data_IF_401869012503
#
_entry.id   IF_401869012503
#
_cell.length_a   1.000
_cell.length_b   1.000
_cell.length_c   1.000
_cell.angle_alpha   90.00
_cell.angle_beta   90.00
_cell.angle_gamma   90.00
#
_symmetry.space_group_name_H-M   'P 1'
#
loop_
_entity.id
_entity.type
_entity.pdbx_description
1 polymer ?
#
# COMPACT_ATOMS: atom_id res chain seq x y z
N UNK A 1 4.13 16.16 -12.95
CA UNK A 1 4.45 14.28 -12.98
C UNK A 1 4.25 13.57 -11.74
N UNK A 2 3.43 12.98 -11.62
CA UNK A 2 2.87 11.86 -10.71
C UNK A 2 4.81 11.38 -9.97
N UNK A 3 4.20 10.94 -8.89
CA UNK A 3 5.38 10.88 -7.97
C UNK A 3 5.92 9.29 -8.14
N UNK A 4 7.27 9.20 -7.75
CA UNK A 4 8.13 7.79 -7.67
C UNK A 4 7.47 6.52 -6.76
N UNK A 5 7.25 5.27 -7.65
CA UNK A 5 6.73 4.37 -6.42
C UNK A 5 7.19 3.70 -6.79
N UNK A 6 8.11 2.92 -5.35
CA UNK A 6 9.30 1.70 -5.16
C UNK A 6 8.24 0.90 -4.06
N UNK A 7 7.87 -0.44 -4.91
CA UNK A 7 7.26 -1.85 -3.93
C UNK A 7 8.52 -1.67 -3.01
N UNK A 8 7.50 -2.26 -1.63
CA UNK A 8 8.39 -2.21 -0.88
C UNK A 8 8.25 -3.65 -0.49
N UNK A 9 7.31 -4.09 -0.07
CA UNK A 9 7.03 -6.23 -0.41
C UNK A 9 5.80 -6.50 -0.70
N UNK A 10 6.12 -7.72 -0.96
CA UNK A 10 4.17 -8.36 -1.03
C UNK A 10 4.07 -9.26 -0.07
N UNK A 11 2.75 -9.37 0.13
CA UNK A 11 2.36 -10.64 0.92
C UNK A 11 1.18 -11.30 1.01
N UNK A 12 1.30 -12.15 0.97
CA UNK A 12 0.47 -13.41 0.16
C UNK A 12 -0.86 -12.98 0.90
N UNK A 13 -1.93 -13.17 0.70
CA UNK A 13 -3.58 -12.75 1.05
C UNK A 13 -4.11 -13.74 1.88
N UNK A 14 -4.59 -14.08 2.88
CA UNK A 14 -4.75 -15.09 3.72
C UNK A 14 -6.58 -14.97 3.12
N UNK A 15 -6.69 -16.41 2.64
CA UNK A 15 -7.92 -17.01 3.05
C UNK A 15 -8.21 -16.83 0.92
N UNK A 16 -6.91 -16.86 0.27
CA UNK A 16 -7.22 -16.86 -1.09
C UNK A 16 -5.69 -17.60 -1.83
N UNK A 17 -6.03 -17.90 -2.81
CA UNK A 17 -5.09 -18.81 -3.47
C UNK A 17 -4.29 -17.70 -3.99
N UNK A 18 -4.38 -16.82 -4.39
CA UNK A 18 -3.57 -15.72 -5.55
C UNK A 18 -3.15 -15.00 -5.20
N UNK A 19 -4.03 -14.45 -4.02
CA UNK A 19 -4.25 -12.99 -3.22
C UNK A 19 -2.97 -12.44 -2.83
N UNK A 20 -2.88 -11.04 -3.40
CA UNK A 20 -1.82 -10.55 -2.58
C UNK A 20 -1.88 -8.86 -1.91
N UNK A 21 -1.14 -8.53 -1.32
CA UNK A 21 -1.16 -7.47 -0.49
C UNK A 21 0.41 -7.11 -1.10
N UNK A 22 -0.02 -5.71 -1.88
CA UNK A 22 1.53 -5.15 -2.13
C UNK A 22 1.47 -3.78 -1.23
N UNK A 23 2.57 -3.59 -0.87
CA UNK A 23 2.96 -2.36 -0.23
C UNK A 23 4.52 -1.63 -0.77
N UNK A 24 4.02 -0.42 -1.20
CA UNK A 24 4.56 0.83 -1.71
C UNK A 24 4.72 1.70 -0.88
N UNK A 25 6.21 2.44 -1.50
CA UNK A 25 6.14 3.76 -1.09
C UNK A 25 5.92 4.76 -2.41
N UNK A 26 5.26 5.90 -2.59
CA UNK A 26 5.28 6.72 -3.24
C UNK A 26 5.66 8.28 -2.62
N UNK A 27 6.56 8.25 -3.55
CA UNK A 27 6.88 9.80 -3.11
C UNK A 27 5.94 10.83 -4.23
N UNK A 28 6.15 11.85 -3.50
CA UNK A 28 5.22 12.94 -4.49
C UNK A 28 4.03 13.13 -5.32
N UNK A 29 3.16 11.95 -4.84
CA UNK A 29 2.35 11.29 -5.32
C UNK A 29 0.96 12.43 -5.99
N UNK A 30 1.22 13.34 -5.45
CA UNK A 30 0.56 14.71 -5.99
C UNK A 30 0.96 15.95 -6.82
N UNK A 31 2.07 15.47 -7.37
CA UNK A 31 3.26 16.11 -7.94
C UNK A 31 3.88 16.90 -7.05
N UNK A 32 5.10 17.94 -8.08
CA UNK A 32 6.37 18.51 -6.70
C UNK A 32 5.94 18.99 -5.61
N UNK A 33 7.02 18.53 -4.55
CA UNK A 33 6.57 19.01 -3.25
C UNK A 33 5.53 18.35 -2.07
N UNK A 34 4.63 17.34 -3.05
CA UNK A 34 3.97 16.66 -2.12
C UNK A 34 4.57 15.93 -0.78
N UNK A 35 4.28 15.08 -0.01
CA UNK A 35 4.92 14.38 0.49
C UNK A 35 4.31 13.16 0.25
N UNK A 36 5.33 12.21 0.67
CA UNK A 36 5.35 10.90 0.37
C UNK A 36 3.80 10.18 0.86
N UNK A 37 4.00 9.34 0.53
CA UNK A 37 2.27 8.48 0.68
C UNK A 37 2.83 6.64 1.09
N UNK A 38 2.06 5.81 1.66
CA UNK A 38 2.30 4.35 1.41
C UNK A 38 0.79 4.01 0.83
N UNK A 39 1.64 2.66 0.08
CA UNK A 39 -0.26 2.76 -0.89
C UNK A 39 0.05 1.53 -0.78
N UNK A 40 -1.22 0.86 -0.31
CA UNK A 40 -1.24 -0.97 0.10
C UNK A 40 -2.38 -1.09 -1.13
N UNK A 41 -2.11 -1.79 -1.78
CA UNK A 41 -2.77 -2.29 -3.59
C UNK A 41 -3.19 -4.44 -2.43
N UNK A 42 -4.08 -4.79 -3.04
CA UNK A 42 -4.92 -5.76 -2.90
C UNK A 42 -5.06 -6.56 -4.01
N UNK A 43 -4.83 -7.83 -4.68
CA UNK A 43 -4.87 -8.25 -5.93
C UNK A 43 -5.14 -9.55 -5.13
N UNK A 44 -6.39 -9.45 -6.15
CA UNK A 44 -6.78 -10.71 -5.92
C UNK A 44 -6.65 -12.16 -7.46
N UNK A 45 -6.17 -11.80 -8.19
CA UNK A 45 -5.71 -12.34 -9.39
C UNK A 45 -4.05 -12.76 -9.18
N UNK A 46 -3.56 -12.27 -8.02
CA UNK A 46 -2.01 -12.12 -7.76
C UNK A 46 -0.77 -11.22 -8.97
N UNK A 47 -1.82 -9.66 -9.43
CA UNK A 47 -0.95 -9.37 -10.55
C UNK A 47 -0.73 -7.75 -9.36
N UNK A 48 0.21 -8.08 -8.46
CA UNK A 48 0.73 -6.48 -7.38
C UNK A 48 1.02 -5.31 -8.54
N UNK A 49 0.95 -5.06 -10.08
CA UNK A 49 0.68 -4.21 -10.49
C UNK A 49 -0.59 -3.62 -11.27
N UNK A 50 -1.67 -4.59 -11.20
CA UNK A 50 -2.82 -4.20 -10.96
C UNK A 50 -3.93 -4.49 -10.06
N UNK A 51 -3.31 -3.81 -8.92
CA UNK A 51 -4.99 -4.31 -7.89
C UNK A 51 -6.05 -3.63 -7.93
N UNK A 52 -6.61 -5.44 -7.89
CA UNK A 52 -8.41 -4.62 -7.66
C UNK A 52 -8.81 -3.46 -6.57
N UNK A 53 -7.82 -3.40 -6.04
CA UNK A 53 -8.20 -2.26 -4.44
C UNK A 53 -6.65 -1.37 -4.08
N UNK A 54 -6.92 -0.42 -3.89
CA UNK A 54 -5.80 0.37 -3.69
C UNK A 54 -6.39 1.66 -3.09
N UNK A 55 -5.32 2.10 -1.84
CA UNK A 55 -5.96 2.79 -0.82
C UNK A 55 -4.42 3.53 -0.20
N UNK A 56 -4.22 4.51 -0.54
CA UNK A 56 -2.72 5.43 -0.01
C UNK A 56 -2.92 6.17 1.49
N UNK A 57 -2.03 5.86 2.26
CA UNK A 57 -2.23 6.38 3.80
C UNK A 57 -0.81 7.33 3.71
N UNK A 58 -1.09 8.70 4.42
CA UNK A 58 -0.19 9.80 4.61
C UNK A 58 0.59 9.29 5.54
N UNK A 59 2.58 9.31 5.23
CA UNK A 59 3.09 8.68 6.42
C UNK A 59 3.42 9.11 8.12
N UNK A 60 2.32 9.96 7.87
CA UNK A 60 2.24 10.61 9.40
C UNK A 60 1.26 9.61 10.07
N UNK A 61 0.35 9.03 9.37
CA UNK A 61 -1.02 8.32 10.07
C UNK A 61 -0.29 6.70 10.11
N UNK A 62 0.99 6.15 9.56
CA UNK A 62 1.06 5.11 9.48
C UNK A 62 1.43 4.74 10.91
N UNK A 63 1.90 5.04 11.75
CA UNK A 63 2.20 4.37 13.06
C UNK A 63 0.50 4.05 14.05
N UNK A 64 0.02 5.44 13.72
CA UNK A 64 -1.30 5.09 14.12
C UNK A 64 -2.25 4.01 13.91
N UNK A 65 -2.21 3.73 12.33
CA UNK A 65 -2.55 2.93 11.50
C UNK A 65 -2.46 1.10 12.33
N UNK A 66 -1.21 1.01 12.23
CA UNK A 66 -0.38 -0.17 13.00
C UNK A 66 -0.55 -0.22 14.21
N UNK A 67 -1.09 0.60 15.24
CA UNK A 67 -1.60 0.44 16.66
C UNK A 67 -2.51 -0.28 16.31
N UNK A 68 -3.68 0.62 15.93
CA UNK A 68 -4.89 0.26 15.67
C UNK A 68 -5.18 -1.43 14.92
N UNK A 69 -4.45 -1.53 14.02
CA UNK A 69 -4.05 -2.86 13.93
C UNK A 69 -3.78 -4.08 14.49
N UNK A 70 -2.89 -3.59 14.94
CA UNK A 70 -2.68 -4.99 16.39
C UNK A 70 -3.76 -4.95 17.40
N UNK A 71 -4.52 -4.20 17.64
CA UNK A 71 -5.78 -4.31 18.74
C UNK A 71 -6.25 -4.95 17.92
N UNK A 72 -6.77 -5.37 16.70
CA UNK A 72 -7.68 -6.18 16.46
C UNK A 72 -7.50 -8.05 16.48
N UNK A 73 -5.87 -7.73 16.43
CA UNK A 73 -5.38 -9.25 16.47
C UNK A 73 -5.20 -9.53 18.29
#
# INVERSE_FOLDING_TARGET
MGGKATLVKTIPLEGTKNGLISISKIEEPYGEGSDAVASIGISLSGDATEPEWKVHLPLGNIDAVIEALKTIK
#
